data_IF_852124446432
#
_entry.id   IF_852124446432
#
_cell.length_a   1.000
_cell.length_b   1.000
_cell.length_c   1.000
_cell.angle_alpha   90.00
_cell.angle_beta   90.00
_cell.angle_gamma   90.00
#
_symmetry.space_group_name_H-M   'P 1'
#
loop_
_entity.id
_entity.type
_entity.pdbx_description
1 polymer ?
#
# COMPACT_ATOMS: atom_id res chain seq x y z
N UNK A 1 21.86 -13.94 2.45
CA UNK A 1 21.56 -12.92 1.00
C UNK A 1 20.40 -12.25 1.55
N UNK A 2 20.70 -10.52 0.86
CA UNK A 2 20.05 -9.72 0.74
C UNK A 2 18.85 -9.89 0.11
N UNK A 3 17.42 -9.84 1.00
CA UNK A 3 16.69 -10.20 -0.16
C UNK A 3 16.35 -9.13 -1.30
N UNK A 4 16.48 -9.19 -2.50
CA UNK A 4 15.81 -8.32 -3.80
C UNK A 4 14.70 -8.19 -3.36
N UNK A 5 14.73 -7.07 -3.62
CA UNK A 5 13.43 -5.66 -2.99
C UNK A 5 13.39 -5.14 -4.83
N UNK A 6 11.95 -4.76 -5.64
CA UNK A 6 11.71 -4.32 -6.00
C UNK A 6 12.06 -2.74 -5.72
N UNK A 7 12.08 -1.37 -6.82
CA UNK A 7 11.82 -0.02 -6.42
C UNK A 7 11.01 0.65 -6.85
N UNK A 8 10.10 1.34 -6.57
CA UNK A 8 8.84 2.28 -6.94
C UNK A 8 9.29 3.16 -6.47
N UNK A 9 8.71 4.57 -7.51
CA UNK A 9 8.21 5.82 -7.20
C UNK A 9 7.18 6.42 -7.46
N UNK A 10 6.95 6.92 -5.96
CA UNK A 10 5.17 7.52 -6.27
C UNK A 10 5.55 9.21 -5.64
N UNK A 11 4.66 9.55 -6.86
CA UNK A 11 4.22 10.85 -7.07
C UNK A 11 2.73 11.32 -6.46
N UNK A 12 2.58 12.10 -5.69
CA UNK A 12 1.04 12.46 -5.03
C UNK A 12 0.78 13.87 -5.63
N UNK A 13 -0.17 14.27 -6.32
CA UNK A 13 -0.91 15.43 -6.72
C UNK A 13 -2.21 15.87 -5.67
N UNK A 14 -1.91 17.20 -4.98
CA UNK A 14 -2.82 17.39 -4.50
C UNK A 14 -3.62 18.28 -5.60
N UNK A 15 -4.81 17.66 -5.92
CA UNK A 15 -6.01 18.09 -7.29
C UNK A 15 -6.98 19.28 -6.96
N UNK A 16 -7.87 19.06 -5.68
CA UNK A 16 -8.65 19.85 -5.11
C UNK A 16 -8.48 19.28 -3.70
N UNK A 17 -9.34 20.44 -3.21
CA UNK A 17 -9.95 20.08 -1.81
C UNK A 17 -10.94 20.02 -1.22
N UNK A 18 -11.74 19.95 -0.61
CA UNK A 18 -12.88 19.20 -0.16
C UNK A 18 -13.88 20.43 -0.56
N UNK A 19 -13.34 21.95 -0.92
CA UNK A 19 -14.25 22.66 -1.38
C UNK A 19 -14.74 22.78 -2.85
N UNK A 20 -13.25 21.95 -3.48
CA UNK A 20 -13.08 21.68 -4.51
C UNK A 20 -12.08 22.85 -5.36
N UNK A 21 -11.43 23.97 -5.07
CA UNK A 21 -10.47 24.81 -4.83
C UNK A 21 -8.96 23.95 -5.39
N UNK A 22 -8.31 24.34 -5.97
CA UNK A 22 -6.84 23.60 -6.37
C UNK A 22 -5.84 24.07 -5.26
N UNK A 23 -5.42 23.91 -4.42
CA UNK A 23 -4.44 24.45 -3.61
C UNK A 23 -3.19 24.34 -4.42
N UNK A 24 -2.23 25.24 -4.08
CA UNK A 24 -0.88 25.53 -4.75
C UNK A 24 0.29 24.48 -3.65
N UNK A 25 0.02 23.31 -3.85
CA UNK A 25 0.89 22.61 -3.26
C UNK A 25 1.95 21.70 -4.13
N UNK A 26 2.98 21.80 -3.55
CA UNK A 26 4.33 20.92 -4.22
C UNK A 26 3.64 19.61 -3.50
N UNK A 27 3.59 18.35 -4.97
CA UNK A 27 3.64 16.98 -5.11
C UNK A 27 4.70 16.75 -3.95
N UNK A 28 3.76 15.16 -2.92
CA UNK A 28 4.95 14.62 -2.33
C UNK A 28 5.24 13.55 -3.36
N UNK A 29 6.40 13.25 -3.90
CA UNK A 29 7.44 12.57 -4.40
C UNK A 29 8.17 11.94 -3.28
N UNK A 30 7.97 10.47 -3.39
CA UNK A 30 9.86 9.59 -3.48
C UNK A 30 9.82 8.39 -3.64
N UNK A 31 10.93 7.70 -2.98
CA UNK A 31 10.94 6.37 -3.74
C UNK A 31 11.35 5.53 -2.79
N UNK A 32 10.70 3.98 -2.79
CA UNK A 32 10.63 3.51 -1.56
C UNK A 32 10.79 1.53 -2.39
N UNK A 33 11.47 0.68 -1.76
CA UNK A 33 11.67 -0.52 -1.93
C UNK A 33 10.47 -1.67 -1.75
N UNK A 34 10.05 -2.76 -1.97
CA UNK A 34 9.12 -3.13 -1.68
C UNK A 34 9.26 -4.73 -1.75
N UNK A 35 9.54 -5.67 -1.22
CA UNK A 35 9.47 -7.34 -1.67
C UNK A 35 9.14 -7.67 -2.62
N UNK A 36 7.24 -7.37 -2.62
CA UNK A 36 6.40 -7.85 -3.42
C UNK A 36 6.20 -7.01 -4.38
N UNK A 37 5.93 -8.03 -5.96
CA UNK A 37 5.40 -6.81 -7.41
C UNK A 37 4.46 -6.38 -6.63
N UNK A 38 4.43 -5.07 -6.64
CA UNK A 38 3.01 -4.26 -6.47
C UNK A 38 1.78 -4.29 -7.98
N UNK A 39 2.46 -4.17 -8.85
CA UNK A 39 1.65 -4.51 -10.24
C UNK A 39 0.84 -5.67 -10.30
N UNK A 40 1.85 -6.55 -10.33
CA UNK A 40 1.42 -8.12 -10.12
C UNK A 40 -0.13 -8.08 -8.99
N UNK A 41 0.35 -7.42 -7.71
CA UNK A 41 -0.55 -7.66 -6.95
C UNK A 41 -2.07 -7.12 -7.26
N UNK A 42 -2.02 -6.04 -7.90
CA UNK A 42 -3.13 -5.13 -7.98
C UNK A 42 -3.92 -5.80 -9.59
N UNK A 43 -3.09 -6.72 -10.36
CA UNK A 43 -3.56 -6.96 -11.44
C UNK A 43 -4.53 -8.64 -10.89
N UNK A 44 -3.64 -9.48 -9.96
CA UNK A 44 -4.43 -10.39 -9.21
C UNK A 44 -6.00 -10.18 -8.68
N UNK A 45 -5.78 -8.90 -7.88
CA UNK A 45 -6.62 -8.38 -7.20
C UNK A 45 -7.90 -7.90 -7.57
N UNK A 46 -7.55 -7.50 -9.03
CA UNK A 46 -8.52 -6.81 -9.84
C UNK A 46 -8.99 -8.14 -10.59
N UNK A 47 -8.20 -9.14 -11.10
CA UNK A 47 -9.06 -10.32 -11.38
C UNK A 47 -10.06 -11.31 -10.69
N UNK A 48 -9.76 -10.96 -9.42
CA UNK A 48 -10.65 -11.66 -8.48
C UNK A 48 -11.45 -10.72 -8.05
N UNK A 49 -11.88 -9.19 -8.77
CA UNK A 49 -12.88 -8.56 -8.32
C UNK A 49 -13.47 -8.27 -6.91
N UNK A 50 -12.38 -7.86 -6.09
CA UNK A 50 -12.31 -7.85 -4.63
C UNK A 50 -13.22 -7.05 -4.39
N UNK A 51 -13.24 -5.76 -4.85
CA UNK A 51 -14.00 -5.18 -4.87
C UNK A 51 -14.94 -4.22 -5.87
N UNK A 52 -16.12 -3.46 -5.80
CA UNK A 52 -17.04 -3.06 -7.05
C UNK A 52 -16.34 -2.34 -7.58
N UNK A 53 -15.81 -1.19 -7.36
CA UNK A 53 -15.02 -0.20 -8.05
C UNK A 53 -13.51 -0.49 -8.41
N UNK A 54 -12.77 -1.13 -9.42
CA UNK A 54 -11.51 -1.17 -9.94
C UNK A 54 -10.67 -0.32 -9.34
N UNK A 55 -10.94 0.59 -9.55
CA UNK A 55 -9.80 1.86 -8.80
C UNK A 55 -9.76 1.64 -7.04
N UNK A 56 -10.45 1.13 -6.30
CA UNK A 56 -10.52 0.46 -5.18
C UNK A 56 -9.07 -0.19 -4.89
N UNK A 57 -9.31 -0.88 -5.37
CA UNK A 57 -8.10 -2.43 -6.37
C UNK A 57 -7.08 -1.63 -5.68
N UNK A 58 -6.84 -0.70 -6.57
CA UNK A 58 -5.46 -0.40 -6.70
C UNK A 58 -4.71 0.88 -5.50
N UNK A 59 -5.48 1.64 -4.74
CA UNK A 59 -5.56 2.03 -3.63
C UNK A 59 -5.19 1.04 -2.54
N UNK A 60 -5.88 0.12 -2.54
CA UNK A 60 -5.90 -0.78 -1.15
C UNK A 60 -4.62 -1.91 -1.23
N UNK A 61 -4.26 -1.98 -2.48
CA UNK A 61 -3.36 -2.89 -3.03
C UNK A 61 -1.49 -1.90 -2.16
N UNK A 62 -1.21 -0.88 -3.10
CA UNK A 62 -0.36 -0.03 -2.44
C UNK A 62 -0.47 0.66 -1.29
N UNK A 63 -1.49 1.10 -1.01
CA UNK A 63 -1.60 1.40 0.49
C UNK A 63 -1.30 0.37 1.83
N UNK A 64 -1.71 -1.05 1.21
CA UNK A 64 -1.27 -1.92 2.36
C UNK A 64 -0.15 -2.46 1.99
N UNK A 65 0.72 -2.47 0.49
CA UNK A 65 1.64 -2.65 0.51
C UNK A 65 3.05 -1.72 1.45
N UNK A 66 2.20 -0.18 0.99
CA UNK A 66 3.28 0.65 1.61
C UNK A 66 3.27 0.60 3.24
N UNK A 67 1.88 0.40 3.58
CA UNK A 67 2.33 0.76 4.84
C UNK A 67 2.89 -0.69 6.07
N UNK A 68 2.30 -2.00 5.06
CA UNK A 68 2.83 -3.56 6.10
C UNK A 68 4.45 -3.50 5.99
N UNK A 69 5.04 -2.36 4.55
CA UNK A 69 6.80 -2.45 4.75
C UNK A 69 6.94 -1.75 5.30
N UNK A 70 6.27 -0.65 5.79
CA UNK A 70 7.23 0.29 6.74
C UNK A 70 6.59 -0.52 8.46
N UNK A 71 6.02 -1.41 8.75
CA UNK A 71 5.15 -2.16 9.86
C UNK A 71 6.74 -3.20 9.90
N UNK A 72 6.70 -3.37 9.16
CA UNK A 72 7.83 -4.88 8.73
C UNK A 72 9.58 -3.78 9.08
N UNK A 73 10.07 -3.18 8.69
CA UNK A 73 11.27 -2.28 8.80
C UNK A 73 11.12 -1.68 10.49
N UNK A 74 9.97 -1.43 10.88
CA UNK A 74 9.87 -0.92 12.33
C UNK A 74 9.17 -1.86 13.31
N UNK A 75 9.19 -3.40 12.94
CA UNK A 75 8.65 -4.19 13.72
C UNK A 75 8.79 -4.29 15.43
N UNK A 76 9.57 -3.34 16.24
CA UNK A 76 10.05 -3.20 17.24
C UNK A 76 8.94 -2.10 17.61
N UNK A 77 8.41 -1.44 16.82
CA UNK A 77 7.55 0.10 17.75
C UNK A 77 6.63 -0.23 18.54
N UNK A 78 5.91 0.70 19.99
CA UNK A 78 5.18 -0.32 20.45
C UNK A 78 3.78 -0.32 19.77
N UNK A 79 3.73 0.74 19.04
CA UNK A 79 2.21 1.32 18.27
C UNK A 79 1.72 -0.09 17.11
N UNK A 80 2.80 -0.86 17.00
CA UNK A 80 2.84 -1.91 16.47
C UNK A 80 2.16 -3.49 16.80
N UNK A 81 2.12 -3.15 18.06
CA UNK A 81 2.74 -4.63 19.04
C UNK A 81 1.52 -5.20 18.97
N UNK A 82 0.09 -4.68 19.13
CA UNK A 82 -1.48 -5.07 18.84
C UNK A 82 -1.83 -5.21 17.36
N UNK A 83 -1.34 -4.57 17.03
CA UNK A 83 -1.76 -4.31 14.88
C UNK A 83 -1.17 -5.70 14.28
N UNK A 84 0.07 -5.93 15.08
CA UNK A 84 0.78 -7.06 14.19
C UNK A 84 0.14 -8.18 14.13
N UNK A 85 0.05 -9.07 14.98
CA UNK A 85 -1.10 -9.86 15.28
C UNK A 85 -2.59 -10.27 14.31
N UNK A 86 -2.89 -8.71 13.73
CA UNK A 86 -4.17 -8.88 13.45
C UNK A 86 -3.96 -8.43 11.84
N UNK A 87 -2.85 -7.34 11.79
CA UNK A 87 -2.27 -7.86 10.06
C UNK A 87 -2.16 -9.39 9.59
N UNK A 88 -1.21 -9.67 10.63
CA UNK A 88 -0.86 -11.08 9.98
C UNK A 88 -2.28 -12.25 9.88
N UNK A 89 -3.37 -12.25 10.57
CA UNK A 89 -4.81 -12.71 10.44
C UNK A 89 -4.94 -12.18 8.95
N UNK A 90 -5.40 -10.97 8.90
CA UNK A 90 -5.78 -10.39 7.72
C UNK A 90 -4.83 -10.79 6.63
N UNK A 91 -3.80 -10.81 6.25
CA UNK A 91 -2.96 -11.15 5.54
C UNK A 91 -3.32 -12.37 5.02
N UNK A 92 -3.20 -13.59 5.47
CA UNK A 92 -3.77 -15.25 5.61
C UNK A 92 -5.19 -15.17 4.84
N UNK A 93 -5.84 -13.98 5.07
CA UNK A 93 -7.32 -14.46 4.85
C UNK A 93 -7.17 -13.65 3.25
N UNK A 94 -6.41 -12.56 3.30
CA UNK A 94 -6.68 -11.89 1.98
C UNK A 94 -5.80 -12.70 0.91
N UNK A 95 -4.96 -13.66 1.45
CA UNK A 95 -3.96 -14.54 0.72
C UNK A 95 -5.23 -15.86 -0.14
N UNK A 96 -6.10 -16.19 0.76
CA UNK A 96 -6.44 -17.06 0.82
C UNK A 96 -7.68 -17.18 -0.06
N UNK A 97 -8.58 -16.02 0.03
CA UNK A 97 -9.72 -15.48 -0.84
C UNK A 97 -9.11 -15.40 -2.77
#
# INVERSE_FOLDING_TARGET
MEKKTNTYRLKLEYLSDIKGENPEKEPLEFTFHNHDDIFSIVEILTKKALFENPGDTAEFALGLKLFTEVMLRNRKQPLFEELSPAIAAFMKKLKAS
#
